data_IF_369314792621
#
_entry.id   IF_369314792621
#
_cell.length_a   1.000
_cell.length_b   1.000
_cell.length_c   1.000
_cell.angle_alpha   90.00
_cell.angle_beta   90.00
_cell.angle_gamma   90.00
#
_symmetry.space_group_name_H-M   'P 1'
#
loop_
_entity.id
_entity.type
_entity.pdbx_description
1 polymer ?
#
# COMPACT_ATOMS: atom_id res chain seq x y z
N UNK A 1 19.18 26.89 -18.86
CA UNK A 1 19.45 26.42 -17.65
C UNK A 1 18.04 26.63 -16.91
N UNK A 2 17.23 27.34 -17.07
CA UNK A 2 15.54 27.31 -17.02
C UNK A 2 14.90 25.96 -16.64
N UNK A 3 15.10 25.15 -18.30
CA UNK A 3 14.59 23.80 -17.90
C UNK A 3 15.12 22.88 -17.06
N UNK A 4 16.56 22.38 -16.71
CA UNK A 4 17.06 21.69 -16.20
C UNK A 4 16.59 22.25 -14.79
N UNK A 5 16.40 22.75 -14.14
CA UNK A 5 15.86 23.79 -12.58
C UNK A 5 14.32 22.84 -12.68
N UNK A 6 13.51 23.07 -13.66
CA UNK A 6 12.34 22.46 -13.80
C UNK A 6 12.22 21.37 -13.93
N UNK A 7 13.17 20.73 -14.50
CA UNK A 7 13.03 19.10 -14.69
C UNK A 7 13.99 18.20 -13.13
N UNK A 8 14.36 19.36 -12.44
CA UNK A 8 15.08 18.70 -10.93
C UNK A 8 13.79 18.59 -9.84
N UNK A 9 13.34 19.97 -9.97
CA UNK A 9 12.28 20.30 -9.34
C UNK A 9 11.29 19.01 -9.56
N UNK A 10 11.05 18.64 -10.40
CA UNK A 10 9.87 17.90 -11.34
C UNK A 10 10.21 16.43 -10.41
N UNK A 11 11.77 16.27 -10.57
CA UNK A 11 12.09 14.73 -10.17
C UNK A 11 12.06 14.59 -8.68
N UNK A 12 12.58 16.27 -8.41
CA UNK A 12 11.90 15.99 -6.40
C UNK A 12 10.87 15.77 -5.92
N UNK A 13 9.86 16.21 -6.80
CA UNK A 13 8.49 16.05 -6.57
C UNK A 13 8.28 14.51 -6.75
N UNK A 14 8.62 14.01 -7.49
CA UNK A 14 8.40 12.94 -7.72
C UNK A 14 9.02 11.86 -6.76
N UNK A 15 9.77 11.80 -6.21
CA UNK A 15 10.75 11.26 -5.06
C UNK A 15 9.89 10.98 -3.84
N UNK A 16 9.40 12.57 -4.06
CA UNK A 16 8.37 12.63 -2.56
C UNK A 16 7.41 12.09 -2.73
N UNK A 17 6.66 12.10 -3.92
CA UNK A 17 5.53 11.54 -4.27
C UNK A 17 5.52 9.61 -4.16
N UNK A 18 6.64 9.51 -4.33
CA UNK A 18 7.10 7.75 -4.56
C UNK A 18 7.00 7.37 -2.95
N UNK A 19 7.81 8.27 -1.82
CA UNK A 19 8.24 8.11 -0.77
C UNK A 19 6.36 8.65 0.01
N UNK A 20 5.73 8.99 0.13
CA UNK A 20 4.43 9.26 0.19
C UNK A 20 3.60 7.92 -0.09
N UNK A 21 4.04 7.22 -1.49
CA UNK A 21 2.79 6.18 -1.86
C UNK A 21 3.42 4.74 -1.12
N UNK A 22 4.69 4.98 -0.57
CA UNK A 22 5.30 3.79 -0.08
C UNK A 22 5.06 3.94 1.02
N UNK A 23 5.28 5.15 2.07
CA UNK A 23 4.23 4.92 3.07
C UNK A 23 3.05 4.36 3.55
N UNK A 24 2.41 4.91 2.38
CA UNK A 24 0.99 4.74 2.31
C UNK A 24 0.25 3.35 2.11
N UNK A 25 1.41 2.59 1.23
CA UNK A 25 0.95 0.86 0.80
C UNK A 25 1.66 0.07 2.08
N UNK A 26 2.73 0.57 2.64
CA UNK A 26 3.21 -0.01 4.73
C UNK A 26 1.83 0.29 5.53
N UNK A 27 1.36 1.02 6.16
CA UNK A 27 0.24 1.69 6.46
C UNK A 27 -0.98 0.38 6.29
N UNK A 28 -1.67 0.99 4.53
CA UNK A 28 -2.52 -0.35 4.67
C UNK A 28 -2.43 -1.52 4.37
N UNK A 29 -0.62 -2.08 4.06
CA UNK A 29 -0.92 -3.68 4.48
C UNK A 29 -0.74 -3.67 5.88
N UNK A 30 -0.10 -3.04 6.57
CA UNK A 30 -0.39 -3.47 8.26
C UNK A 30 -2.04 -2.97 8.40
N UNK A 31 -2.89 -2.36 8.38
CA UNK A 31 -4.34 -2.80 8.82
C UNK A 31 -4.80 -3.85 8.18
N UNK A 32 -4.45 -4.35 7.17
CA UNK A 32 -5.03 -5.44 5.73
C UNK A 32 -4.09 -7.03 6.94
N UNK A 33 -3.09 -6.52 7.35
CA UNK A 33 -2.80 -7.59 8.27
C UNK A 33 -3.67 -8.09 9.49
N UNK A 34 -3.76 -6.62 10.19
CA UNK A 34 -4.74 -6.82 11.48
C UNK A 34 -5.95 -6.93 11.21
N UNK A 35 -6.39 -7.28 10.31
CA UNK A 35 -7.95 -7.49 9.58
C UNK A 35 -7.64 -8.96 9.47
N UNK A 36 -6.90 -9.21 8.65
CA UNK A 36 -6.77 -10.78 8.55
C UNK A 36 -6.51 -11.86 9.88
N UNK A 37 -5.31 -11.22 10.47
CA UNK A 37 -5.19 -12.06 11.90
C UNK A 37 -6.59 -12.04 13.10
N UNK A 38 -7.67 -11.23 13.18
CA UNK A 38 -8.59 -11.03 13.55
C UNK A 38 -9.89 -12.35 13.17
N UNK A 39 -9.34 -11.99 11.34
CA UNK A 39 -10.69 -13.03 10.84
C UNK A 39 -10.11 -14.19 10.88
N UNK A 40 -8.96 -14.97 10.41
CA UNK A 40 -8.62 -15.99 10.83
C UNK A 40 -8.64 -16.60 11.80
N UNK A 41 -8.46 -15.59 12.95
CA UNK A 41 -8.23 -16.00 14.42
C UNK A 41 -9.72 -16.57 15.09
N UNK A 42 -10.76 -16.32 14.40
CA UNK A 42 -12.18 -16.20 15.05
C UNK A 42 -12.99 -17.00 13.98
N UNK A 43 -12.01 -17.48 12.97
CA UNK A 43 -12.13 -18.47 12.02
C UNK A 43 -11.74 -19.84 12.60
N UNK A 44 -10.91 -19.70 13.26
CA UNK A 44 -10.20 -21.03 14.09
C UNK A 44 -11.02 -21.07 14.93
N UNK A 45 -11.65 -20.19 15.94
CA UNK A 45 -11.98 -20.53 17.05
C UNK A 45 -13.23 -21.41 16.42
N UNK A 46 -13.78 -20.64 15.76
CA UNK A 46 -15.05 -21.23 15.72
C UNK A 46 -15.20 -23.00 15.11
N UNK A 47 -14.25 -23.15 14.17
CA UNK A 47 -13.32 -24.64 13.80
C UNK A 47 -13.57 -25.23 14.59
N UNK A 48 -12.23 -25.26 15.75
CA UNK A 48 -12.04 -25.51 16.83
C UNK A 48 -13.56 -26.03 17.59
N UNK A 49 -14.53 -25.01 18.08
CA UNK A 49 -15.91 -25.03 18.48
C UNK A 49 -17.12 -26.13 17.73
N UNK A 50 -16.82 -26.02 16.63
CA UNK A 50 -17.66 -27.20 15.64
C UNK A 50 -16.93 -27.98 15.61
N UNK A 51 -15.73 -28.42 15.85
CA UNK A 51 -15.16 -29.87 16.20
C UNK A 51 -15.64 -30.43 17.03
N UNK A 52 -15.12 -30.03 18.36
CA UNK A 52 -15.35 -30.51 19.62
C UNK A 52 -16.98 -30.31 19.69
N UNK A 53 -18.47 -29.38 19.20
CA UNK A 53 -19.51 -30.05 19.21
C UNK A 53 -19.90 -31.29 18.53
N UNK A 54 -19.26 -31.72 17.55
CA UNK A 54 -19.52 -32.57 16.50
C UNK A 54 -19.10 -33.67 17.06
N UNK A 55 -17.83 -34.00 17.37
CA UNK A 55 -17.29 -35.23 18.38
C UNK A 55 -18.13 -35.34 19.43
N UNK A 56 -18.40 -34.36 20.63
CA UNK A 56 -19.27 -34.61 21.79
C UNK A 56 -20.92 -35.31 20.97
N UNK A 57 -21.53 -34.85 20.04
CA UNK A 57 -22.42 -35.41 19.17
C UNK A 57 -22.76 -36.68 19.14
N UNK A 58 -21.61 -37.35 18.25
CA UNK A 58 -20.71 -38.47 17.72
C UNK A 58 -21.07 -39.65 18.71
N UNK A 59 -20.43 -38.96 20.06
CA UNK A 59 -20.24 -39.77 21.39
C UNK A 59 -21.51 -39.94 21.88
N UNK A 60 -22.73 -39.36 21.57
CA UNK A 60 -23.88 -39.47 21.88
C UNK A 60 -24.07 -38.51 23.12
N UNK A 61 -23.40 -37.70 23.68
CA UNK A 61 -23.65 -36.60 24.27
C UNK A 61 -24.52 -35.54 23.91
N UNK A 62 -25.78 -35.63 24.56
CA UNK A 62 -27.04 -34.97 23.92
C UNK A 62 -27.80 -34.30 25.12
N UNK A 63 -28.35 -32.88 24.83
CA UNK A 63 -29.61 -32.75 25.87
C UNK A 63 -28.64 -32.09 27.20
N UNK A 64 -29.23 -32.15 28.19
CA UNK A 64 -28.43 -31.44 29.70
C UNK A 64 -26.82 -31.52 29.54
N UNK A 65 -26.16 -33.12 29.41
CA UNK A 65 -25.09 -33.06 29.22
C UNK A 65 -24.36 -32.30 28.49
N UNK A 66 -24.65 -32.34 27.37
CA UNK A 66 -24.00 -31.32 26.04
C UNK A 66 -24.05 -29.48 26.31
N UNK A 67 -25.23 -29.69 27.02
CA UNK A 67 -25.08 -27.86 27.53
C UNK A 67 -24.18 -27.59 28.73
N UNK A 68 -23.84 -28.19 29.51
CA UNK A 68 -23.57 -28.05 31.13
C UNK A 68 -21.93 -28.57 30.98
N UNK A 69 -21.61 -28.56 29.43
CA UNK A 69 -20.16 -29.05 29.01
C UNK A 69 -19.50 -27.76 28.57
N UNK A 70 -20.24 -26.52 28.15
CA UNK A 70 -19.48 -24.91 27.66
C UNK A 70 -19.72 -25.34 26.51
N UNK A 71 -19.74 -26.59 25.63
CA UNK A 71 -19.55 -26.74 24.37
C UNK A 71 -20.94 -26.39 23.55
N UNK A 72 -22.24 -26.03 24.36
CA UNK A 72 -23.47 -25.45 23.69
C UNK A 72 -23.39 -23.97 23.32
N UNK A 73 -22.86 -23.37 24.02
CA UNK A 73 -22.70 -21.89 24.07
C UNK A 73 -21.79 -21.32 23.00
N UNK A 74 -20.20 -21.95 23.49
CA UNK A 74 -19.31 -21.66 21.88
C UNK A 74 -19.80 -22.20 20.60
N UNK A 75 -21.08 -23.39 20.29
CA UNK A 75 -22.06 -23.81 19.27
C UNK A 75 -22.79 -23.11 18.65
N UNK A 76 -23.47 -22.40 19.98
CA UNK A 76 -24.32 -21.21 20.06
C UNK A 76 -24.15 -19.65 19.24
N UNK A 77 -22.60 -19.61 19.54
CA UNK A 77 -21.88 -18.29 18.98
C UNK A 77 -21.55 -18.16 17.06
N UNK A 78 -21.24 -19.70 17.60
CA UNK A 78 -20.55 -20.48 15.92
C UNK A 78 -22.02 -20.19 14.61
N UNK A 79 -22.97 -20.61 15.40
CA UNK A 79 -24.42 -20.71 14.54
C UNK A 79 -24.74 -19.17 14.70
N UNK A 80 -24.71 -18.32 15.55
CA UNK A 80 -25.46 -17.26 15.10
C UNK A 80 -24.31 -16.10 14.41
N UNK A 81 -23.30 -16.11 14.72
CA UNK A 81 -22.21 -15.47 13.56
C UNK A 81 -21.94 -16.06 12.43
N UNK A 82 -22.08 -16.87 12.05
CA UNK A 82 -22.47 -17.34 10.90
C UNK A 82 -23.67 -17.24 9.75
N UNK A 83 -22.94 -16.14 8.42
CA UNK A 83 -23.93 -15.85 7.42
C UNK A 83 -24.11 -17.14 6.89
N UNK A 84 -23.31 -18.38 6.68
CA UNK A 84 -23.48 -18.96 5.70
C UNK A 84 -24.88 -20.02 6.58
N UNK A 85 -25.54 -20.58 7.48
CA UNK A 85 -25.67 -21.04 7.85
C UNK A 85 -27.71 -20.66 7.47
N UNK A 86 -27.79 -21.90 6.62
CA UNK A 86 -29.48 -21.27 6.57
C UNK A 86 -30.32 -20.78 7.53
N UNK A 87 -31.29 -20.22 7.56
CA UNK A 87 -32.22 -19.67 8.64
C UNK A 87 -32.98 -21.06 9.27
N UNK A 88 -33.26 -22.16 8.00
CA UNK A 88 -33.60 -23.25 8.81
C UNK A 88 -32.92 -24.00 9.90
N UNK A 89 -31.52 -23.99 8.92
CA UNK A 89 -30.50 -24.94 9.90
C UNK A 89 -30.15 -24.22 11.40
N UNK A 90 -30.11 -22.80 11.34
CA UNK A 90 -29.80 -22.13 12.22
C UNK A 90 -30.70 -22.07 13.40
N UNK A 91 -32.13 -22.60 12.76
CA UNK A 91 -33.56 -22.77 14.17
C UNK A 91 -33.32 -24.11 14.23
N UNK A 92 -32.84 -25.41 13.36
CA UNK A 92 -32.60 -27.03 14.00
C UNK A 92 -31.93 -26.92 15.16
N UNK A 93 -30.25 -26.05 15.19
CA UNK A 93 -29.47 -26.12 15.96
C UNK A 93 -29.73 -25.48 17.16
N UNK A 94 -30.71 -24.51 16.98
CA UNK A 94 -30.76 -23.41 18.24
C UNK A 94 -31.99 -24.14 19.20
N UNK A 95 -32.79 -25.15 18.07
CA UNK A 95 -34.23 -26.06 19.13
C UNK A 95 -33.48 -27.19 19.66
N UNK A 96 -32.52 -27.88 19.18
CA UNK A 96 -31.46 -28.64 19.39
C UNK A 96 -31.17 -28.36 20.99
N UNK A 97 -30.19 -26.77 20.49
CA UNK A 97 -29.45 -26.17 21.71
C UNK A 97 -30.13 -25.82 22.93
N UNK A 98 -31.94 -25.46 22.93
CA UNK A 98 -33.06 -25.40 24.33
C UNK A 98 -33.26 -26.90 24.50
N UNK A 99 -32.68 -27.53 24.20
CA UNK A 99 -33.00 -28.92 25.26
C UNK A 99 -34.11 -29.24 24.58
N UNK A 100 -35.00 -29.15 23.97
CA UNK A 100 -36.17 -29.88 23.18
C UNK A 100 -37.56 -30.82 24.10
N UNK A 101 -37.48 -29.60 24.94
CA UNK A 101 -38.84 -29.63 25.84
C UNK A 101 -40.16 -30.37 24.92
N UNK A 102 -40.32 -31.43 24.68
CA UNK A 102 -41.48 -32.04 23.82
C UNK A 102 -42.93 -31.84 24.57
N UNK A 103 -42.98 -30.51 25.05
CA UNK A 103 -44.06 -30.05 26.13
C UNK A 103 -45.08 -29.69 24.41
N UNK A 104 -45.12 -30.68 23.75
CA UNK A 104 -46.36 -30.10 22.86
C UNK A 104 -45.92 -30.86 21.07
N UNK A 105 -45.66 -31.76 21.32
CA UNK A 105 -45.86 -32.65 20.07
C UNK A 105 -44.48 -32.04 18.90
N UNK A 106 -44.08 -30.81 18.84
CA UNK A 106 -42.95 -30.26 17.95
C UNK A 106 -42.00 -31.23 17.46
N UNK A 107 -41.31 -31.09 16.21
CA UNK A 107 -40.50 -32.00 15.56
C UNK A 107 -39.11 -31.50 16.43
N UNK A 108 -38.83 -32.03 17.17
CA UNK A 108 -36.75 -32.79 17.89
C UNK A 108 -36.22 -33.40 16.95
N UNK A 109 -35.11 -32.41 16.31
CA UNK A 109 -34.32 -32.92 15.45
C UNK A 109 -33.53 -33.72 15.74
N UNK A 110 -33.23 -34.84 14.80
CA UNK A 110 -32.49 -35.91 15.28
C UNK A 110 -30.66 -35.51 15.14
N UNK A 111 -30.58 -35.93 16.07
CA UNK A 111 -28.69 -35.56 16.37
C UNK A 111 -27.70 -35.93 15.45
N UNK A 112 -28.29 -36.71 14.64
CA UNK A 112 -27.63 -37.06 13.60
C UNK A 112 -27.53 -36.34 12.06
N UNK A 113 -28.79 -35.45 12.29
CA UNK A 113 -29.35 -34.18 11.32
C UNK A 113 -28.58 -33.33 11.68
N UNK A 114 -28.19 -32.99 13.15
CA UNK A 114 -27.69 -31.54 13.56
C UNK A 114 -25.93 -31.77 13.65
N UNK A 115 -25.60 -33.10 13.55
CA UNK A 115 -23.96 -33.51 13.11
C UNK A 115 -23.67 -33.16 11.81
N UNK A 116 -24.79 -33.20 10.74
CA UNK A 116 -24.96 -32.96 9.45
C UNK A 116 -24.35 -31.67 9.11
N UNK A 117 -25.66 -30.83 9.91
CA UNK A 117 -25.53 -29.20 9.87
C UNK A 117 -24.19 -29.11 10.36
N UNK A 118 -23.90 -29.11 11.52
CA UNK A 118 -22.37 -28.68 11.74
C UNK A 118 -21.17 -29.01 11.35
N UNK A 119 -21.32 -30.67 10.27
CA UNK A 119 -19.84 -30.79 8.92
C UNK A 119 -20.04 -30.02 8.10
N UNK A 120 -21.25 -30.09 7.55
CA UNK A 120 -21.42 -28.36 6.27
C UNK A 120 -20.54 -27.19 6.90
N UNK A 121 -21.40 -27.16 7.81
CA UNK A 121 -20.52 -25.70 8.28
C UNK A 121 -19.55 -25.17 8.66
N UNK A 122 -19.05 -26.29 9.86
CA UNK A 122 -17.38 -27.16 9.64
C UNK A 122 -16.76 -26.56 8.40
N UNK A 123 -17.19 -27.64 7.30
CA UNK A 123 -16.49 -27.47 5.97
C UNK A 123 -16.24 -26.18 5.37
N UNK A 124 -17.39 -25.61 5.65
CA UNK A 124 -17.75 -23.92 4.32
C UNK A 124 -16.68 -23.13 5.11
N UNK A 125 -16.54 -23.18 6.29
CA UNK A 125 -15.36 -22.29 7.53
C UNK A 125 -13.94 -22.26 7.03
N UNK A 126 -13.64 -23.62 7.25
CA UNK A 126 -12.66 -24.29 6.71
C UNK A 126 -12.22 -23.78 5.46
N UNK A 127 -13.19 -23.57 4.12
CA UNK A 127 -12.85 -23.47 2.64
C UNK A 127 -12.66 -21.99 3.12
N UNK A 128 -13.69 -21.14 3.94
CA UNK A 128 -13.08 -19.76 4.13
C UNK A 128 -12.05 -19.65 4.56
N UNK A 129 -11.68 -19.79 5.60
CA UNK A 129 -10.57 -20.05 6.47
C UNK A 129 -9.37 -20.23 5.31
N UNK A 130 -8.86 -21.43 4.57
CA UNK A 130 -8.23 -21.81 3.08
C UNK A 130 -8.12 -20.47 1.97
N UNK A 131 -9.24 -19.65 1.66
CA UNK A 131 -9.45 -18.85 0.81
C UNK A 131 -8.88 -17.66 1.59
N UNK A 132 -9.08 -17.17 2.65
CA UNK A 132 -8.34 -16.22 3.36
C UNK A 132 -7.02 -15.99 3.13
N UNK A 133 -6.43 -17.56 3.42
CA UNK A 133 -5.02 -17.35 3.47
C UNK A 133 -4.27 -17.44 2.03
N UNK A 134 -4.93 -17.62 1.34
CA UNK A 134 -4.66 -17.89 -0.16
C UNK A 134 -4.87 -16.38 -0.42
N UNK A 135 -5.67 -15.42 -0.05
CA UNK A 135 -5.69 -14.10 -0.36
C UNK A 135 -4.63 -13.36 0.41
N UNK A 136 -4.13 -13.65 1.47
CA UNK A 136 -3.29 -12.86 2.40
C UNK A 136 -2.15 -13.31 1.87
N UNK A 137 -1.77 -14.92 1.03
CA UNK A 137 -0.48 -14.95 0.34
C UNK A 137 0.06 -14.00 -0.55
N UNK A 138 -1.50 -13.95 -1.31
CA UNK A 138 -1.32 -13.32 -2.40
C UNK A 138 -1.29 -11.58 -2.49
N UNK A 139 -1.74 -10.76 -1.33
CA UNK A 139 -1.53 -9.26 -0.85
C UNK A 139 -0.37 -9.51 -0.71
N UNK A 140 0.38 -10.53 0.46
CA UNK A 140 1.87 -10.14 0.95
C UNK A 140 2.68 -10.08 -0.55
N UNK A 141 2.93 -10.86 -1.49
CA UNK A 141 3.32 -11.05 -2.37
C UNK A 141 3.67 -9.98 -3.39
N UNK A 142 1.96 -9.30 -3.79
CA UNK A 142 1.97 -8.17 -4.12
C UNK A 142 2.46 -7.30 -3.45
N UNK A 143 2.48 -6.75 -1.80
CA UNK A 143 2.58 -5.80 -1.50
C UNK A 143 4.40 -5.94 -1.13
N UNK A 144 4.93 -6.90 -1.71
CA UNK A 144 6.60 -7.21 -1.24
C UNK A 144 6.86 -6.51 -2.78
N UNK A 145 6.09 -6.73 -3.89
CA UNK A 145 6.65 -6.51 -5.38
C UNK A 145 6.41 -4.90 -5.38
N UNK A 146 5.37 -4.51 -4.67
CA UNK A 146 5.75 -3.03 -5.11
C UNK A 146 6.08 -2.24 -4.14
N UNK A 147 6.26 -2.73 -2.71
CA UNK A 147 7.91 -2.09 -2.44
C UNK A 147 8.94 -2.23 -3.25
N UNK A 148 9.56 -3.25 -3.63
CA UNK A 148 10.73 -3.55 -4.33
C UNK A 148 10.60 -2.50 -5.71
N UNK A 149 9.80 -2.06 -6.18
CA UNK A 149 8.93 -1.28 -7.84
C UNK A 149 10.09 -0.10 -6.80
N UNK A 150 9.12 -0.05 -5.70
CA UNK A 150 9.05 1.91 -5.08
C UNK A 150 10.48 2.52 -4.51
N UNK A 151 10.86 1.51 -4.11
CA UNK A 151 12.60 1.36 -3.28
C UNK A 151 13.27 1.47 -4.51
N UNK A 152 13.18 0.72 -5.75
CA UNK A 152 14.31 1.43 -7.12
C UNK A 152 13.85 2.52 -7.33
N UNK A 153 12.44 2.58 -8.06
CA UNK A 153 11.69 4.11 -8.43
C UNK A 153 12.90 5.45 -7.26
N UNK A 154 12.36 5.27 -5.85
CA UNK A 154 13.22 6.21 -5.34
C UNK A 154 14.95 5.87 -5.36
N UNK A 155 15.41 4.89 -5.61
CA UNK A 155 17.28 5.38 -5.65
C UNK A 155 17.51 5.65 -7.18
N UNK A 156 16.50 5.51 -8.35
CA UNK A 156 16.42 5.94 -9.78
C UNK A 156 16.39 7.98 -9.49
N UNK A 157 15.25 8.05 -9.11
CA UNK A 157 14.89 9.43 -9.10
C UNK A 157 16.04 10.29 -7.79
N UNK A 158 16.47 9.12 -6.54
CA UNK A 158 17.66 10.31 -6.16
C UNK A 158 19.24 10.41 -7.27
N UNK A 159 19.34 9.67 -7.36
CA UNK A 159 20.19 9.23 -8.91
C UNK A 159 20.30 10.53 -9.52
N UNK A 160 19.12 10.24 -10.45
CA UNK A 160 18.71 11.49 -11.62
C UNK A 160 18.56 13.13 -10.73
N UNK A 161 17.83 13.30 -9.61
CA UNK A 161 18.48 14.42 -8.60
C UNK A 161 19.76 14.76 -8.33
N UNK A 162 20.58 13.87 -7.69
CA UNK A 162 21.93 14.28 -7.47
C UNK A 162 22.83 14.97 -9.01
N UNK A 163 22.34 13.83 -9.88
CA UNK A 163 22.99 14.49 -11.44
C UNK A 163 22.69 15.63 -11.62
N UNK A 164 21.42 15.96 -11.68
CA UNK A 164 20.46 17.08 -12.51
C UNK A 164 21.20 18.51 -11.02
N UNK A 165 21.51 18.36 -10.10
CA UNK A 165 21.67 19.24 -9.05
C UNK A 165 23.48 19.62 -9.68
N UNK A 166 24.05 18.87 -9.96
CA UNK A 166 25.34 18.82 -10.01
C UNK A 166 25.49 20.25 -11.31
N UNK A 167 24.74 19.54 -12.56
CA UNK A 167 24.79 19.88 -13.95
C UNK A 167 24.09 21.34 -14.24
N UNK A 168 22.95 21.75 -12.76
CA UNK A 168 22.50 22.85 -12.64
C UNK A 168 23.80 23.64 -12.06
N UNK A 169 24.41 23.52 -11.00
CA UNK A 169 25.57 23.98 -10.65
C UNK A 169 26.48 24.56 -11.72
N UNK A 170 26.74 23.93 -12.48
CA UNK A 170 28.39 23.90 -13.48
C UNK A 170 27.56 24.81 -14.51
N UNK A 171 26.07 24.39 -15.19
CA UNK A 171 25.66 25.77 -15.90
C UNK A 171 25.53 26.53 -15.15
N UNK A 172 25.01 26.93 -13.88
CA UNK A 172 24.92 28.47 -13.38
C UNK A 172 26.41 29.24 -13.08
N UNK A 173 27.44 28.38 -13.22
CA UNK A 173 28.87 29.10 -12.83
C UNK A 173 28.99 29.30 -14.22
N UNK A 174 29.48 28.23 -15.44
CA UNK A 174 29.34 28.82 -16.76
C UNK A 174 28.50 29.78 -17.27
N UNK A 175 27.35 30.15 -17.09
CA UNK A 175 26.51 31.53 -17.61
C UNK A 175 27.29 32.76 -17.02
N UNK A 176 27.44 32.52 -15.49
CA UNK A 176 27.94 33.64 -14.82
C UNK A 176 29.37 34.12 -15.58
N UNK A 177 30.32 32.98 -15.78
CA UNK A 177 31.48 32.88 -16.55
C UNK A 177 31.53 33.75 -17.86
N UNK A 178 30.53 33.21 -18.73
CA UNK A 178 30.19 33.81 -19.75
C UNK A 178 29.56 35.17 -19.48
N UNK A 179 28.94 35.83 -18.81
CA UNK A 179 28.40 37.37 -18.53
C UNK A 179 29.63 38.19 -18.43
N UNK A 180 30.36 37.54 -17.42
CA UNK A 180 31.73 38.32 -16.83
C UNK A 180 32.36 38.52 -18.08
N UNK A 181 32.79 37.24 -18.92
CA UNK A 181 33.37 37.52 -20.08
C UNK A 181 32.84 38.53 -21.72
N UNK A 182 32.10 38.54 -21.44
CA UNK A 182 30.51 39.28 -22.31
C UNK A 182 31.17 40.61 -21.73
N UNK A 183 30.73 40.77 -20.59
CA UNK A 183 30.85 42.51 -20.16
C UNK A 183 32.34 43.31 -20.26
N UNK A 184 33.92 41.84 -20.00
CA UNK A 184 34.93 42.75 -20.64
C UNK A 184 34.96 42.84 -21.91
N UNK A 185 34.93 41.96 -22.82
CA UNK A 185 34.29 41.85 -24.19
C UNK A 185 33.82 43.47 -24.87
N UNK A 186 32.72 43.82 -24.11
CA UNK A 186 32.04 44.83 -24.05
C UNK A 186 32.68 46.02 -24.11
N UNK A 187 33.59 46.07 -22.45
CA UNK A 187 34.31 46.97 -22.67
C UNK A 187 35.83 47.29 -23.26
N UNK A 188 36.25 46.39 -23.99
CA UNK A 188 37.34 46.38 -24.79
C UNK A 188 36.84 47.03 -26.29
N UNK A 189 35.65 46.54 -26.45
CA UNK A 189 35.10 47.08 -27.52
C UNK A 189 34.70 48.61 -28.09
N UNK A 190 34.55 48.76 -26.85
CA UNK A 190 34.25 50.46 -26.49
C UNK A 190 35.81 51.00 -26.63
N UNK A 191 36.39 50.74 -25.88
CA UNK A 191 37.78 51.61 -25.60
C UNK A 191 38.38 51.46 -27.30
N UNK A 192 38.32 50.45 -28.03
CA UNK A 192 39.26 49.87 -29.47
C UNK A 192 38.32 51.07 -29.76
N UNK A 193 37.28 51.67 -30.20
CA UNK A 193 36.50 52.54 -30.79
C UNK A 193 36.83 53.55 -30.48
N UNK A 194 37.05 53.84 -29.33
CA UNK A 194 37.56 55.20 -28.66
C UNK A 194 38.78 55.71 -29.62
N UNK A 195 39.73 54.28 -29.17
CA UNK A 195 41.08 54.51 -29.90
C UNK A 195 41.34 54.81 -31.42
N UNK A 196 40.36 54.16 -31.91
CA UNK A 196 40.44 54.09 -33.54
C UNK A 196 39.76 55.35 -34.07
N UNK A 197 38.99 56.13 -33.26
CA UNK A 197 38.91 57.28 -33.40
C UNK A 197 39.52 58.33 -33.32
N UNK A 198 40.00 58.39 -31.72
CA UNK A 198 41.49 58.96 -32.25
C UNK A 198 42.62 59.06 -33.10
N UNK A 199 43.31 57.68 -33.42
CA UNK A 199 43.86 57.57 -34.42
C UNK A 199 43.56 57.94 -35.95
N UNK A 200 42.59 57.87 -36.06
CA UNK A 200 41.69 58.44 -37.33
C UNK A 200 42.21 60.07 -37.27
N UNK A 201 41.38 60.71 -36.09
CA UNK A 201 41.61 62.20 -35.91
C UNK A 201 43.19 62.96 -35.81
N UNK A 202 44.21 61.92 -34.97
CA UNK A 202 45.44 62.27 -35.70
C UNK A 202 45.87 62.07 -36.67
N UNK A 203 46.23 60.86 -37.40
CA UNK A 203 46.13 60.80 -39.37
C UNK A 203 45.63 61.60 -39.76
N UNK A 204 44.40 62.39 -39.92
CA UNK A 204 43.95 63.01 -40.98
C UNK A 204 44.91 64.76 -40.10
N UNK A 205 44.76 64.92 -38.92
CA UNK A 205 46.07 66.48 -38.32
C UNK A 205 47.39 65.71 -39.25
N UNK A 206 48.10 64.75 -38.77
CA UNK A 206 49.32 64.77 -39.23
C UNK A 206 49.35 65.07 -40.97
N UNK A 207 48.20 64.20 -41.71
CA UNK A 207 47.98 64.71 -43.33
C UNK A 207 48.25 66.32 -43.53
N UNK A 208 47.36 66.56 -42.70
CA UNK A 208 47.17 68.26 -43.00
C UNK A 208 48.58 69.01 -42.68
N UNK A 209 49.37 68.65 -41.78
CA UNK A 209 50.59 69.33 -41.45
C UNK A 209 51.78 69.23 -42.47
N UNK A 210 51.44 67.82 -43.14
CA UNK A 210 52.18 67.37 -44.39
C UNK A 210 52.46 68.36 -45.61
N UNK A 211 51.37 68.63 -45.84
CA UNK A 211 50.65 69.48 -46.77
C UNK A 211 50.77 70.72 -46.93
N UNK A 212 51.31 71.85 -46.08
CA UNK A 212 51.92 72.72 -45.62
C UNK A 212 53.23 72.83 -45.78
#
# INVERSE_FOLDING_TARGET
IAQMKSELAQSQQSRTEAQAAAATAVALDTKARAAFDGQSSDLLANIDALTKAIAALERGMTGGSFLQGGVGAALRRAVMNSDKVSDSDRTSVLSFLSGGSSDGGRYAPQSGEIVGILKQLKDEMSADLSALEKEELDRKTNHQGLMKAKTVEISVLTKTIEEKTVRVGTLAVEVEKMKSELSESERTLLADKELASKLTGSCTTQASEWEE
#
